data_IF_623244465230
#
_entry.id   IF_623244465230
#
_cell.length_a   1.000
_cell.length_b   1.000
_cell.length_c   1.000
_cell.angle_alpha   90.00
_cell.angle_beta   90.00
_cell.angle_gamma   90.00
#
_symmetry.space_group_name_H-M   'P 1'
#
loop_
_entity.id
_entity.type
_entity.pdbx_description
1 polymer ?
#
# COMPACT_ATOMS: atom_id res chain seq x y z
N UNK A 1 7.98 55.43 11.35
CA UNK A 1 7.52 54.01 11.63
C UNK A 1 6.10 55.05 11.50
N UNK A 2 5.22 54.96 10.43
CA UNK A 2 3.98 55.45 10.42
C UNK A 2 2.44 53.89 10.57
N UNK A 3 1.69 54.01 11.55
CA UNK A 3 1.09 52.72 11.57
C UNK A 3 -0.26 53.17 10.50
N UNK A 4 0.07 51.81 9.69
CA UNK A 4 -1.11 51.32 9.19
C UNK A 4 -2.25 50.83 9.81
N UNK A 5 -3.29 51.33 9.78
CA UNK A 5 -4.75 50.99 10.81
C UNK A 5 -5.28 50.19 9.31
N UNK A 6 -5.50 48.76 9.93
CA UNK A 6 -6.71 48.05 9.04
C UNK A 6 -7.61 48.27 8.99
N UNK A 7 -8.66 48.45 8.48
CA UNK A 7 -10.22 48.73 8.43
C UNK A 7 -10.89 47.25 8.00
N UNK A 8 -11.54 47.04 8.89
CA UNK A 8 -13.05 45.95 8.92
C UNK A 8 -13.73 45.96 8.23
N UNK A 9 -14.47 44.86 7.63
CA UNK A 9 -15.57 44.79 6.87
C UNK A 9 -16.96 44.60 7.57
N UNK A 10 -17.91 45.04 7.36
CA UNK A 10 -19.13 44.94 7.79
C UNK A 10 -19.81 43.91 7.85
N UNK A 11 -20.53 43.06 8.71
CA UNK A 11 -21.62 41.98 8.70
C UNK A 11 -22.68 41.52 7.80
N UNK A 12 -22.44 40.88 7.05
CA UNK A 12 -23.94 40.53 5.81
C UNK A 12 -24.94 39.96 6.82
N UNK A 13 -26.14 40.81 6.50
CA UNK A 13 -27.36 40.61 6.57
C UNK A 13 -27.96 39.06 5.98
N UNK A 14 -27.93 37.74 6.61
CA UNK A 14 -28.85 36.88 6.18
C UNK A 14 -30.72 37.31 5.68
N UNK A 15 -30.81 37.21 4.71
CA UNK A 15 -32.90 37.93 4.53
C UNK A 15 -33.64 36.12 4.33
N UNK A 16 -34.33 35.87 5.79
CA UNK A 16 -34.94 35.09 5.50
C UNK A 16 -36.22 35.25 5.15
N UNK A 17 -36.55 34.56 3.38
CA UNK A 17 -37.71 34.51 3.16
C UNK A 17 -38.31 33.27 3.05
N UNK A 18 -39.27 33.66 3.60
CA UNK A 18 -40.46 32.54 3.94
C UNK A 18 -41.75 32.43 2.69
N UNK A 19 -41.28 31.22 2.35
CA UNK A 19 -42.47 31.22 1.10
C UNK A 19 -43.83 29.97 1.30
N UNK A 20 -44.50 30.55 0.66
CA UNK A 20 -46.20 30.11 0.62
C UNK A 20 -46.14 29.03 0.51
N UNK A 21 -47.34 28.08 1.23
CA UNK A 21 -48.48 27.29 0.65
C UNK A 21 -49.01 27.21 -1.09
N UNK A 22 -48.99 26.42 -1.86
CA UNK A 22 -49.78 25.90 -2.79
C UNK A 22 -50.11 24.95 -3.05
N UNK A 23 -51.44 24.64 -2.61
CA UNK A 23 -52.09 23.20 -3.32
C UNK A 23 -52.15 22.88 -5.02
N UNK A 24 -51.78 22.19 -4.90
CA UNK A 24 -51.69 22.00 -6.55
C UNK A 24 -51.35 20.24 -7.25
N UNK A 25 -52.90 19.53 -6.83
CA UNK A 25 -53.40 18.50 -7.65
C UNK A 25 -52.38 17.91 -8.92
N UNK A 26 -51.91 16.76 -8.72
CA UNK A 26 -51.46 16.19 -9.97
C UNK A 26 -51.18 14.74 -9.71
N UNK A 27 -51.52 13.77 -11.01
CA UNK A 27 -52.32 12.69 -11.07
C UNK A 27 -50.76 11.56 -10.86
N UNK A 28 -52.02 9.90 -10.21
CA UNK A 28 -51.22 8.50 -10.38
C UNK A 28 -50.06 8.67 -11.85
N UNK A 29 -49.08 8.42 -11.44
CA UNK A 29 -48.32 8.21 -11.83
C UNK A 29 -47.44 6.93 -11.38
N UNK A 30 -46.98 5.78 -12.12
CA UNK A 30 -46.45 4.46 -11.49
C UNK A 30 -44.80 4.62 -11.21
N UNK A 31 -44.59 4.95 -9.56
CA UNK A 31 -43.60 4.93 -9.21
C UNK A 31 -42.66 3.47 -9.22
N UNK A 32 -41.37 3.45 -9.96
CA UNK A 32 -40.50 2.16 -9.46
C UNK A 32 -40.51 1.80 -8.30
N UNK A 33 -40.97 0.43 -7.89
CA UNK A 33 -40.99 0.09 -6.44
C UNK A 33 -39.35 0.46 -5.95
N UNK A 34 -39.15 1.75 -5.25
CA UNK A 34 -37.88 1.64 -4.49
C UNK A 34 -37.75 0.82 -3.32
N UNK A 35 -36.73 -0.34 -3.49
CA UNK A 35 -36.55 -1.19 -2.86
C UNK A 35 -35.19 -0.65 -1.89
N UNK A 36 -35.92 0.25 -0.81
CA UNK A 36 -34.89 0.60 0.51
C UNK A 36 -34.67 -0.79 1.10
N UNK A 37 -33.26 -0.80 0.36
CA UNK A 37 -32.56 -1.78 0.87
C UNK A 37 -31.77 -0.86 1.54
N UNK A 38 -31.47 -0.81 2.72
CA UNK A 38 -30.55 0.17 3.37
C UNK A 38 -29.22 -0.33 3.22
N UNK A 39 -28.73 0.02 2.24
CA UNK A 39 -27.10 -0.51 1.94
C UNK A 39 -26.61 0.37 3.28
N UNK A 40 -25.85 -0.55 3.97
CA UNK A 40 -24.89 -0.11 5.20
C UNK A 40 -23.45 0.40 4.65
N UNK A 41 -23.41 1.60 4.50
CA UNK A 41 -22.40 2.23 3.90
C UNK A 41 -21.22 1.77 5.17
N UNK A 42 -19.77 1.35 4.85
CA UNK A 42 -19.16 0.46 5.06
C UNK A 42 -18.26 1.81 6.13
N UNK A 43 -18.02 1.64 7.21
CA UNK A 43 -17.57 2.77 8.56
C UNK A 43 -16.20 3.19 7.85
N UNK A 44 -15.45 2.48 7.57
CA UNK A 44 -13.97 2.60 6.92
C UNK A 44 -14.23 3.10 5.87
N UNK A 45 -13.28 4.01 5.03
CA UNK A 45 -13.29 4.13 3.38
C UNK A 45 -12.30 2.73 2.55
N UNK A 46 -13.63 2.55 1.91
CA UNK A 46 -13.25 1.59 0.66
C UNK A 46 -13.16 1.93 -0.57
N UNK A 47 -11.69 1.84 -1.08
CA UNK A 47 -11.68 1.71 -2.53
C UNK A 47 -11.69 0.72 -3.33
N UNK A 48 -12.74 0.27 -4.26
CA UNK A 48 -13.35 -0.68 -5.25
C UNK A 48 -12.48 -0.03 -6.49
N UNK A 49 -11.78 -0.75 -6.79
CA UNK A 49 -11.40 -0.68 -8.16
C UNK A 49 -11.54 -1.85 -9.18
N UNK A 50 -11.80 -1.68 -10.09
CA UNK A 50 -12.18 -2.38 -11.39
C UNK A 50 -11.47 -3.13 -11.86
N UNK A 51 -11.35 -4.39 -10.83
CA UNK A 51 -9.94 -5.40 -11.30
C UNK A 51 -10.69 -6.93 -10.08
N UNK A 52 -10.36 -7.78 -11.05
CA UNK A 52 -11.09 -8.60 -10.07
C UNK A 52 -9.44 -9.21 -8.59
N UNK A 53 -8.47 -8.81 -8.98
CA UNK A 53 -7.59 -9.29 -8.72
C UNK A 53 -6.38 -8.38 -8.35
N UNK A 54 -6.09 -7.95 -7.44
CA UNK A 54 -5.12 -6.64 -7.10
C UNK A 54 -3.75 -7.70 -7.21
N UNK A 55 -3.27 -6.48 -8.20
CA UNK A 55 -1.39 -6.95 -8.34
C UNK A 55 -0.50 -6.44 -6.81
N UNK A 56 0.47 -6.91 -7.20
CA UNK A 56 1.63 -6.64 -6.38
C UNK A 56 1.98 -5.19 -6.52
N UNK A 57 2.54 -4.66 -7.72
CA UNK A 57 2.59 -2.89 -8.52
C UNK A 57 1.50 -2.38 -8.34
N UNK A 58 0.08 -2.88 -7.92
CA UNK A 58 -1.18 -1.95 -7.32
C UNK A 58 -1.45 -1.67 -5.82
N UNK A 59 -0.77 -2.93 -5.33
CA UNK A 59 -0.46 -2.57 -3.81
C UNK A 59 0.12 -1.86 -3.26
N UNK A 60 1.56 -1.89 -3.98
CA UNK A 60 2.73 -1.08 -4.07
C UNK A 60 2.45 0.26 -3.78
N UNK A 61 1.97 0.93 -5.02
CA UNK A 61 1.47 2.61 -5.66
C UNK A 61 0.47 2.62 -4.68
N UNK A 62 -0.38 1.84 -4.15
CA UNK A 62 -1.55 2.60 -3.29
C UNK A 62 -1.41 2.60 -1.60
N UNK A 63 -0.41 2.36 -1.46
CA UNK A 63 0.44 2.26 -0.13
C UNK A 63 1.19 3.27 -0.23
N UNK A 64 2.13 3.44 -1.30
CA UNK A 64 3.04 4.58 -1.04
C UNK A 64 1.86 5.81 -1.62
N UNK A 65 1.01 5.88 -2.20
CA UNK A 65 -0.05 7.19 -1.88
C UNK A 65 -0.43 7.28 -0.53
N UNK A 66 -0.93 6.26 0.10
CA UNK A 66 -1.44 6.33 1.13
C UNK A 66 -0.39 6.64 2.15
N UNK A 67 0.87 6.66 2.72
CA UNK A 67 1.57 6.97 2.65
C UNK A 67 1.81 8.35 2.74
N UNK A 68 2.28 9.04 1.34
CA UNK A 68 2.15 10.44 1.48
C UNK A 68 0.92 11.02 2.34
N UNK A 69 -0.27 10.67 2.08
CA UNK A 69 -1.54 11.01 2.38
C UNK A 69 -1.64 11.29 3.92
N UNK A 70 -1.07 9.95 4.66
CA UNK A 70 -0.84 10.02 6.39
C UNK A 70 0.03 10.97 6.93
N UNK A 71 0.86 11.04 5.65
CA UNK A 71 2.08 11.97 6.67
C UNK A 71 1.46 13.55 6.58
N UNK A 72 0.65 13.65 5.63
CA UNK A 72 0.18 14.70 5.45
C UNK A 72 -1.28 15.42 6.08
N UNK A 73 -2.17 14.40 6.02
CA UNK A 73 -3.43 14.75 6.88
C UNK A 73 -2.90 14.32 8.36
N UNK A 74 -1.56 13.86 8.89
CA UNK A 74 -1.24 13.84 10.05
C UNK A 74 -0.12 14.56 10.62
N UNK A 75 -0.38 15.74 9.83
CA UNK A 75 0.32 17.01 9.88
C UNK A 75 2.06 16.73 10.70
N UNK A 76 2.68 15.87 9.92
CA UNK A 76 4.12 15.16 10.05
C UNK A 76 4.68 15.90 9.11
N UNK A 77 4.35 16.21 8.13
CA UNK A 77 4.61 17.29 6.92
C UNK A 77 3.62 18.69 6.61
N UNK A 78 4.44 19.37 5.86
CA UNK A 78 3.83 20.87 5.97
C UNK A 78 2.98 21.19 4.67
N UNK A 79 3.48 20.69 3.49
CA UNK A 79 2.64 19.77 2.27
C UNK A 79 2.92 18.12 1.64
N UNK A 80 1.61 17.82 0.75
CA UNK A 80 2.13 16.99 -0.26
C UNK A 80 3.67 16.71 -0.53
N UNK A 81 3.82 15.55 0.00
CA UNK A 81 5.29 14.93 -0.73
C UNK A 81 5.78 15.36 -2.06
N UNK A 82 4.87 15.44 -3.25
CA UNK A 82 5.36 15.77 -4.65
C UNK A 82 5.27 17.42 -4.86
N UNK A 83 4.57 18.17 -3.95
CA UNK A 83 4.73 19.44 -3.42
C UNK A 83 5.88 19.72 -2.72
N UNK A 84 6.28 18.82 -2.24
CA UNK A 84 7.80 19.13 -1.11
C UNK A 84 8.84 18.55 -2.16
N UNK A 85 8.89 17.96 -3.27
CA UNK A 85 9.95 17.39 -3.87
C UNK A 85 10.50 18.11 -4.85
N UNK A 86 9.23 19.69 -5.45
CA UNK A 86 9.32 20.99 -6.30
C UNK A 86 9.90 21.60 -6.25
N UNK A 87 9.82 22.07 -4.43
CA UNK A 87 10.36 23.12 -3.76
C UNK A 87 12.02 23.49 -4.21
N UNK A 88 12.33 24.41 -4.54
CA UNK A 88 13.70 24.88 -4.09
C UNK A 88 13.86 25.91 -3.08
N UNK A 89 14.12 25.08 -2.02
CA UNK A 89 15.07 25.80 -0.67
C UNK A 89 15.55 27.32 -0.90
N UNK A 90 15.24 28.59 -1.80
CA UNK A 90 15.94 29.18 -1.55
C UNK A 90 16.35 30.63 -0.89
N UNK A 91 15.33 29.99 0.70
CA UNK A 91 15.22 30.86 1.98
C UNK A 91 14.88 29.88 3.40
N UNK A 92 15.32 28.84 3.02
CA UNK A 92 14.81 27.96 4.09
C UNK A 92 15.89 27.62 5.06
N UNK A 93 15.95 27.45 6.24
CA UNK A 93 16.85 27.32 7.52
C UNK A 93 17.73 26.22 7.01
N UNK A 94 18.67 26.07 7.28
CA UNK A 94 19.65 24.79 6.42
C UNK A 94 19.41 23.22 7.76
N UNK A 95 19.06 23.65 8.98
CA UNK A 95 18.30 22.48 9.48
C UNK A 95 16.70 22.13 8.78
N UNK A 96 16.00 22.72 8.39
CA UNK A 96 14.64 22.62 7.76
C UNK A 96 14.88 21.74 6.52
N UNK A 97 16.16 22.36 5.56
CA UNK A 97 16.37 21.31 4.18
C UNK A 97 17.03 20.24 4.38
N UNK A 98 17.79 20.17 5.66
CA UNK A 98 18.33 19.01 5.77
C UNK A 98 17.17 17.92 6.05
N UNK A 99 15.66 18.14 6.93
CA UNK A 99 15.25 17.53 7.77
C UNK A 99 14.54 16.65 6.39
N UNK A 100 13.86 18.01 5.28
CA UNK A 100 13.36 17.70 4.00
C UNK A 100 13.95 16.77 3.46
N UNK A 101 15.40 16.67 2.88
CA UNK A 101 16.18 16.05 1.98
C UNK A 101 15.85 14.61 2.38
N UNK A 102 16.40 14.46 3.97
CA UNK A 102 16.28 13.08 4.74
C UNK A 102 15.12 12.11 4.69
N UNK A 103 13.70 13.10 4.95
CA UNK A 103 12.56 12.71 5.03
C UNK A 103 12.29 12.07 3.27
N UNK A 104 12.92 13.02 1.84
CA UNK A 104 12.35 13.06 0.86
C UNK A 104 13.23 11.29 0.27
N UNK A 105 14.47 11.32 0.54
CA UNK A 105 15.67 9.91 0.77
C UNK A 105 14.42 9.00 1.38
N UNK A 106 14.31 9.08 2.48
CA UNK A 106 13.75 7.71 2.85
C UNK A 106 12.19 7.34 2.18
N UNK A 107 12.01 8.44 1.66
CA UNK A 107 10.30 8.43 1.36
C UNK A 107 10.56 7.93 0.15
N UNK A 108 11.65 8.06 -0.95
CA UNK A 108 12.17 7.38 -2.52
C UNK A 108 12.46 6.04 -2.12
N UNK A 109 13.65 5.72 -1.05
CA UNK A 109 13.98 4.49 -0.66
C UNK A 109 12.88 3.46 -0.15
N UNK A 110 11.98 3.90 0.62
CA UNK A 110 11.48 3.02 1.26
C UNK A 110 9.61 3.00 -0.27
N UNK A 111 9.88 3.99 -1.23
CA UNK A 111 8.32 3.21 -2.35
C UNK A 111 9.73 2.65 -3.34
N UNK A 112 10.56 2.61 -3.19
CA UNK A 112 11.46 1.39 -4.11
C UNK A 112 11.39 -0.35 -3.53
N UNK A 113 11.91 0.00 -2.17
CA UNK A 113 11.34 -1.45 -1.42
C UNK A 113 10.20 -1.98 -1.38
N UNK A 114 8.54 -1.12 -1.11
CA UNK A 114 7.39 -1.54 -1.67
C UNK A 114 7.08 -2.24 -2.56
N UNK A 115 7.87 -1.77 -3.97
CA UNK A 115 7.54 -2.99 -5.18
C UNK A 115 8.00 -4.26 -5.11
N UNK A 116 9.65 -4.74 -4.37
CA UNK A 116 9.85 -6.12 -4.18
C UNK A 116 9.21 -6.36 -3.20
N UNK A 117 8.65 -5.63 -1.88
CA UNK A 117 8.34 -6.17 -1.02
C UNK A 117 6.78 -6.53 -0.93
N UNK A 118 6.14 -6.57 -1.72
CA UNK A 118 4.76 -6.96 -2.09
C UNK A 118 4.90 -8.29 -3.11
N UNK A 119 5.80 -8.09 -3.83
CA UNK A 119 6.24 -9.02 -4.47
C UNK A 119 6.75 -10.62 -3.79
N UNK A 120 8.08 -10.21 -3.01
CA UNK A 120 8.27 -11.05 -1.81
C UNK A 120 7.33 -11.38 -0.92
N UNK A 121 6.03 -10.37 -0.60
CA UNK A 121 5.16 -11.31 0.12
C UNK A 121 3.86 -12.13 -1.07
N UNK A 122 3.96 -11.67 -2.33
CA UNK A 122 3.57 -12.52 -3.01
C UNK A 122 3.78 -14.24 -3.29
N UNK A 123 5.35 -14.03 -2.92
CA UNK A 123 5.37 -15.78 -2.57
C UNK A 123 5.54 -16.16 -1.86
N UNK A 124 5.82 -15.65 -0.80
CA UNK A 124 5.42 -15.90 0.67
C UNK A 124 4.07 -16.23 0.80
N UNK A 125 3.38 -15.46 0.77
CA UNK A 125 1.45 -15.99 0.53
C UNK A 125 1.36 -17.24 -0.02
N UNK A 126 1.77 -17.52 -1.40
CA UNK A 126 1.85 -18.49 -2.55
C UNK A 126 2.09 -19.64 -1.81
N UNK A 127 3.19 -19.97 -1.26
CA UNK A 127 3.60 -21.14 -0.61
C UNK A 127 3.07 -21.37 0.53
N UNK A 128 2.29 -20.84 1.20
CA UNK A 128 1.63 -20.66 2.24
C UNK A 128 0.46 -22.01 2.11
N UNK A 129 -0.43 -21.82 0.53
CA UNK A 129 -1.41 -22.70 -0.16
C UNK A 129 -0.47 -23.87 -0.43
N UNK A 130 -0.98 -24.89 0.70
CA UNK A 130 -0.72 -26.31 0.03
C UNK A 130 -1.56 -26.97 -0.67
N UNK A 131 -1.68 -27.16 -1.93
CA UNK A 131 -2.72 -27.82 -2.96
C UNK A 131 -3.75 -27.63 -3.08
N UNK A 132 -4.60 -27.62 -4.21
CA UNK A 132 -5.83 -27.38 -4.51
C UNK A 132 -7.36 -26.10 -4.27
N UNK A 133 -6.78 -25.66 -3.98
CA UNK A 133 -7.54 -24.27 -3.90
C UNK A 133 -7.54 -23.28 -5.46
N UNK A 134 -8.11 -23.61 -6.95
CA UNK A 134 -7.75 -22.29 -7.50
C UNK A 134 -7.74 -20.91 -7.77
N UNK A 135 -6.93 -20.39 -8.20
CA UNK A 135 -6.95 -18.71 -8.02
C UNK A 135 -6.35 -18.71 -6.42
N UNK A 136 -5.76 -18.40 -6.49
CA UNK A 136 -4.98 -18.14 -4.76
C UNK A 136 -4.50 -16.17 -4.54
N UNK A 137 -5.85 -16.00 -4.35
CA UNK A 137 -5.84 -14.46 -3.88
C UNK A 137 -5.79 -14.24 -2.28
N UNK A 138 -5.20 -13.72 -1.62
CA UNK A 138 -4.73 -13.39 -0.03
C UNK A 138 -5.74 -11.95 0.28
N UNK A 139 -5.30 -12.10 1.93
CA UNK A 139 -5.26 -11.06 2.25
C UNK A 139 -4.13 -10.05 2.63
N UNK A 140 -3.73 -9.10 2.55
CA UNK A 140 -2.58 -8.22 2.88
C UNK A 140 -2.82 -6.88 3.73
N UNK A 141 -2.12 -6.70 4.65
CA UNK A 141 -2.07 -5.66 5.58
C UNK A 141 -0.79 -4.79 5.89
N UNK A 142 -1.21 -3.58 5.81
CA UNK A 142 -0.20 -2.20 6.37
C UNK A 142 -0.48 -1.33 6.94
N UNK A 143 0.35 -1.45 8.05
CA UNK A 143 0.26 -0.43 9.36
C UNK A 143 1.41 0.37 9.36
N UNK A 144 0.37 1.98 9.55
CA UNK A 144 1.45 2.80 9.52
C UNK A 144 1.08 3.56 10.62
N UNK A 145 2.17 3.99 11.29
CA UNK A 145 2.33 3.94 12.95
C UNK A 145 2.83 5.17 12.95
N UNK A 146 2.20 6.09 13.60
CA UNK A 146 3.14 7.62 14.11
C UNK A 146 2.91 7.59 15.29
N UNK A 147 4.12 7.82 15.94
CA UNK A 147 4.53 8.33 16.99
C UNK A 147 6.03 8.03 17.78
N UNK A 148 6.17 8.45 19.17
CA UNK A 148 7.66 8.26 19.88
C UNK A 148 7.91 7.21 19.38
N UNK A 149 7.61 5.88 19.31
CA UNK A 149 7.64 4.40 19.16
C UNK A 149 6.48 3.67 18.55
N UNK A 150 6.83 2.46 17.91
CA UNK A 150 5.47 1.71 17.34
C UNK A 150 4.37 1.23 19.00
N UNK A 151 5.39 1.12 19.81
CA UNK A 151 4.62 0.69 21.43
C UNK A 151 3.98 1.94 21.66
N UNK A 152 4.39 3.10 21.61
CA UNK A 152 3.69 3.84 22.21
C UNK A 152 3.71 5.18 21.54
N UNK A 153 2.34 4.78 20.12
CA UNK A 153 1.95 5.58 18.95
C UNK A 153 0.74 6.19 19.56
N UNK A 154 0.59 7.38 18.94
CA UNK A 154 -0.18 8.09 18.97
C UNK A 154 -1.22 7.97 17.92
N UNK A 155 -1.24 7.40 16.87
CA UNK A 155 -2.03 6.56 15.41
C UNK A 155 -1.42 5.44 14.88
N UNK A 156 -2.30 5.02 14.84
CA UNK A 156 -2.42 4.21 13.86
C UNK A 156 -3.26 3.55 12.67
N UNK A 157 -3.03 3.95 11.57
CA UNK A 157 -3.80 3.62 10.35
C UNK A 157 -3.21 2.12 9.57
N UNK A 158 -4.09 1.48 9.30
CA UNK A 158 -4.42 -0.02 8.51
C UNK A 158 -4.60 0.33 7.35
N UNK A 159 -3.90 -0.12 6.32
CA UNK A 159 -3.86 -0.57 4.80
C UNK A 159 -4.46 -2.15 4.73
N UNK A 160 -5.65 -2.15 4.29
CA UNK A 160 -6.15 -3.50 4.06
C UNK A 160 -6.22 -3.50 2.27
N UNK A 161 -5.79 -4.77 2.15
CA UNK A 161 -5.73 -5.06 0.59
C UNK A 161 -6.59 -6.41 0.37
N UNK A 162 -7.87 -6.38 -0.19
CA UNK A 162 -8.46 -7.74 -0.25
C UNK A 162 -8.23 -7.97 -1.59
N UNK A 163 -8.70 -9.87 -2.22
CA UNK A 163 -7.70 -10.15 -3.35
C UNK A 163 -6.77 -10.02 -3.79
N UNK A 164 -6.04 -9.81 -3.04
CA UNK A 164 -4.31 -9.30 -3.43
C UNK A 164 -3.27 -10.92 -4.22
N UNK A 165 -3.22 -10.44 -5.16
CA UNK A 165 -2.70 -11.70 -5.97
C UNK A 165 -1.46 -12.69 -5.32
N UNK A 166 -1.39 -13.69 -5.35
CA UNK A 166 -0.79 -14.63 -4.71
C UNK A 166 -0.14 -15.78 -6.01
N UNK A 167 1.02 -15.43 -6.25
CA UNK A 167 1.96 -16.34 -7.27
C UNK A 167 3.60 -16.17 -6.98
N UNK A 168 4.30 -17.75 -6.65
CA UNK A 168 5.38 -18.04 -6.90
C UNK A 168 6.46 -17.43 -7.93
N UNK A 169 7.58 -16.19 -8.09
CA UNK A 169 8.23 -15.53 -8.73
C UNK A 169 8.95 -17.11 -9.26
N UNK A 170 8.71 -17.04 -10.65
CA UNK A 170 9.78 -17.63 -11.58
C UNK A 170 9.20 -19.27 -12.05
N UNK A 171 7.87 -19.34 -10.99
CA UNK A 171 6.97 -20.17 -11.62
C UNK A 171 6.32 -20.05 -12.65
N UNK A 172 6.50 -20.70 -13.67
CA UNK A 172 5.46 -20.75 -14.96
C UNK A 172 4.20 -21.08 -14.58
N UNK A 173 3.27 -19.99 -14.33
CA UNK A 173 1.77 -20.30 -14.52
C UNK A 173 1.66 -21.59 -16.01
N UNK A 174 1.77 -22.75 -15.85
CA UNK A 174 0.71 -23.72 -16.70
C UNK A 174 -0.58 -23.32 -17.20
N UNK A 175 -0.58 -22.74 -18.33
CA UNK A 175 -2.20 -22.65 -18.21
C UNK A 175 -3.08 -24.32 -17.74
N UNK A 176 -3.62 -24.24 -16.82
CA UNK A 176 -4.29 -25.64 -16.62
C UNK A 176 -5.87 -25.71 -17.27
N UNK A 177 -4.94 -26.79 -18.29
CA UNK A 177 -5.65 -27.56 -18.80
C UNK A 177 -6.66 -28.16 -18.86
N UNK A 178 -7.70 -27.67 -18.00
CA UNK A 178 -8.63 -28.16 -17.80
C UNK A 178 -10.11 -28.01 -18.40
N UNK A 179 -9.62 -28.21 -19.85
CA UNK A 179 -10.72 -28.57 -21.24
C UNK A 179 -10.12 -29.76 -21.67
N UNK A 180 -10.59 -31.02 -21.11
CA UNK A 180 -10.98 -31.74 -21.92
C UNK A 180 -10.18 -32.93 -22.00
N UNK A 181 -9.91 -33.83 -20.72
CA UNK A 181 -9.19 -35.42 -21.34
C UNK A 181 -10.69 -36.06 -20.00
N UNK A 182 -11.71 -36.15 -20.82
CA UNK A 182 -12.23 -37.93 -20.62
C UNK A 182 -11.35 -38.81 -21.01
N UNK A 183 -10.23 -39.74 -20.88
CA UNK A 183 -9.72 -40.55 -21.84
C UNK A 183 -9.39 -41.59 -20.54
N UNK A 184 -10.37 -42.86 -20.22
CA UNK A 184 -9.99 -44.12 -19.40
C UNK A 184 -8.27 -44.77 -20.18
N UNK A 185 -7.75 -44.80 -19.32
CA UNK A 185 -6.38 -45.49 -19.06
C UNK A 185 -5.90 -46.04 -17.90
N UNK A 186 -6.53 -47.49 -17.82
CA UNK A 186 -6.45 -48.41 -17.14
C UNK A 186 -4.88 -49.02 -17.28
N UNK A 187 -3.98 -49.10 -16.31
CA UNK A 187 -2.58 -50.14 -16.45
C UNK A 187 -1.76 -49.86 -16.01
N UNK A 188 -1.09 -50.04 -14.58
CA UNK A 188 -0.34 -51.44 -14.30
C UNK A 188 0.76 -50.39 -13.30
N UNK A 189 0.72 -51.18 -12.60
CA UNK A 189 1.67 -51.08 -11.23
C UNK A 189 2.62 -51.67 -11.32
N UNK A 190 3.95 -51.05 -10.75
CA UNK A 190 5.41 -51.11 -10.57
C UNK A 190 5.61 -50.85 -8.55
N UNK A 191 6.26 -51.57 -8.24
CA UNK A 191 6.68 -51.43 -6.84
C UNK A 191 8.21 -50.70 -6.73
N UNK A 192 8.06 -50.46 -5.70
CA UNK A 192 9.43 -50.10 -4.45
C UNK A 192 10.63 -50.89 -4.79
N UNK A 193 11.48 -50.16 -4.34
CA UNK A 193 13.23 -50.22 -4.10
C UNK A 193 13.70 -49.55 -3.91
N UNK A 194 15.18 -49.72 -2.99
CA UNK A 194 16.26 -48.86 -2.91
C UNK A 194 15.91 -48.04 -1.40
N UNK A 195 15.87 -48.33 -0.37
CA UNK A 195 17.26 -47.96 0.56
C UNK A 195 18.67 -47.59 0.24
N UNK A 196 19.18 -46.71 0.96
CA UNK A 196 20.22 -46.43 1.24
C UNK A 196 20.51 -44.81 2.15
N UNK A 197 20.76 -45.03 3.26
CA UNK A 197 20.85 -43.75 4.66
C UNK A 197 22.71 -43.68 4.38
N UNK A 198 23.26 -42.41 4.00
CA UNK A 198 24.41 -41.97 4.07
C UNK A 198 24.76 -41.00 5.39
N UNK A 199 25.40 -41.20 6.53
CA UNK A 199 26.23 -40.79 7.46
C UNK A 199 27.18 -39.43 6.24
N UNK A 200 27.18 -38.61 7.44
CA UNK A 200 28.51 -38.25 7.77
C UNK A 200 28.87 -36.48 8.15
N UNK A 201 28.81 -36.63 9.32
CA UNK A 201 29.86 -35.48 9.95
C UNK A 201 29.96 -34.22 10.22
N UNK A 202 29.75 -34.19 11.44
CA UNK A 202 30.37 -32.66 12.21
C UNK A 202 31.41 -31.65 11.15
N UNK A 203 30.90 -30.52 11.16
CA UNK A 203 32.02 -29.31 11.09
C UNK A 203 31.75 -28.19 12.25
N UNK A 204 32.11 -27.77 13.23
CA UNK A 204 32.82 -26.62 14.03
C UNK A 204 33.22 -25.79 13.25
N UNK A 205 32.76 -24.17 13.09
CA UNK A 205 33.85 -23.19 12.99
C UNK A 205 33.16 -22.28 13.75
N UNK A 206 34.58 -21.84 14.16
CA UNK A 206 35.01 -21.03 15.34
C UNK A 206 34.65 -19.61 14.98
N UNK A 207 34.42 -18.42 16.01
CA UNK A 207 34.34 -17.17 16.53
C UNK A 207 35.38 -16.42 15.34
N UNK A 208 35.21 -15.26 14.63
CA UNK A 208 36.14 -14.33 14.39
C UNK A 208 35.23 -13.17 14.72
N UNK A 209 36.03 -12.18 16.33
CA UNK A 209 36.23 -11.00 16.70
C UNK A 209 36.76 -9.98 15.68
N UNK A 210 36.13 -9.35 15.22
CA UNK A 210 37.32 -8.19 14.58
C UNK A 210 36.51 -6.52 14.52
N UNK A 211 37.30 -6.00 16.07
CA UNK A 211 37.03 -4.61 16.31
C UNK A 211 37.45 -4.25 15.02
N UNK A 212 37.33 -3.19 14.40
CA UNK A 212 37.96 -1.98 13.48
C UNK A 212 37.24 -0.70 14.46
N UNK A 213 38.55 -0.08 14.20
CA UNK A 213 38.69 0.99 14.71
C UNK A 213 38.17 2.22 13.71
N UNK A 214 37.55 3.70 14.54
CA UNK A 214 38.08 4.71 13.78
C UNK A 214 38.79 5.12 12.74
N UNK A 215 38.53 5.73 11.81
CA UNK A 215 39.43 7.02 11.28
C UNK A 215 38.39 8.14 10.64
N UNK A 216 38.45 9.22 11.52
CA UNK A 216 38.13 10.59 10.81
C UNK A 216 38.93 11.14 10.20
N UNK A 217 38.61 11.73 9.10
CA UNK A 217 39.31 12.59 8.31
C UNK A 217 38.08 13.67 7.73
N UNK A 218 38.41 14.81 8.43
CA UNK A 218 38.05 16.53 7.93
C UNK A 218 38.99 15.94 5.96
N UNK A 219 37.88 16.95 5.57
CA UNK A 219 37.79 17.42 4.37
C UNK A 219 37.31 19.09 4.02
N UNK A 220 37.80 19.91 4.28
CA UNK A 220 37.53 21.54 4.10
C UNK A 220 37.73 21.65 2.14
N UNK A 221 36.78 22.35 2.20
CA UNK A 221 37.17 23.87 0.72
C UNK A 221 37.36 22.74 -0.47
N UNK A 222 36.76 22.85 -1.19
CA UNK A 222 36.76 23.61 -2.66
C UNK A 222 35.54 24.62 -3.00
N UNK A 223 35.79 26.17 -3.25
CA UNK A 223 35.09 26.80 -4.11
C UNK A 223 35.63 26.61 -5.30
N UNK A 224 35.15 26.65 -6.63
CA UNK A 224 35.61 27.23 -7.83
C UNK A 224 34.14 27.11 -8.92
N UNK A 225 33.30 28.07 -8.93
CA UNK A 225 33.74 28.32 -10.46
C UNK A 225 33.23 27.71 -11.98
N UNK A 226 32.89 27.52 -12.95
CA UNK A 226 32.49 28.51 -14.03
C UNK A 226 31.46 27.97 -15.25
N UNK A 227 31.15 29.14 -14.99
CA UNK A 227 29.94 29.72 -16.17
C UNK A 227 30.51 28.14 -17.47
N UNK A 228 29.30 27.62 -17.75
CA UNK A 228 29.27 27.52 -19.89
C UNK A 228 28.30 27.37 -20.00
N UNK A 229 27.46 28.44 -21.10
CA UNK A 229 26.83 28.58 -21.34
C UNK A 229 27.13 28.30 -23.07
N UNK A 230 26.99 26.82 -23.62
CA UNK A 230 26.68 26.02 -24.66
C UNK A 230 25.56 26.01 -25.65
N UNK A 231 25.24 26.68 -26.56
CA UNK A 231 24.15 26.52 -27.40
C UNK A 231 25.37 25.19 -28.27
N UNK A 232 24.56 24.68 -28.74
CA UNK A 232 24.56 23.49 -29.53
C UNK A 232 23.48 23.03 -30.19
N UNK A 233 23.14 24.50 -31.29
CA UNK A 233 22.09 23.91 -32.98
C UNK A 233 22.87 22.67 -33.63
N UNK A 234 22.32 22.44 -34.47
CA UNK A 234 22.30 21.11 -35.85
C UNK A 234 23.00 20.14 -35.33
N UNK A 235 21.68 19.13 -36.22
CA UNK A 235 22.02 18.57 -36.99
C UNK A 235 20.83 17.60 -37.28
N UNK A 236 20.44 17.81 -38.89
CA UNK A 236 19.53 16.75 -39.50
C UNK A 236 20.20 15.84 -40.37
N UNK A 237 19.64 14.63 -41.00
CA UNK A 237 19.77 13.86 -41.67
C UNK A 237 20.26 12.25 -41.25
N UNK A 238 19.52 11.76 -41.03
CA UNK A 238 20.11 10.10 -41.46
C UNK A 238 19.07 9.14 -41.99
N UNK A 239 19.07 9.29 -42.99
CA UNK A 239 17.88 8.33 -44.14
C UNK A 239 18.71 7.52 -44.55
N UNK A 240 18.79 5.72 -43.75
CA UNK A 240 19.60 4.87 -43.96
C UNK A 240 18.91 3.33 -43.20
N UNK A 241 18.10 3.12 -44.80
CA UNK A 241 18.47 1.62 -45.14
C UNK A 241 17.32 0.55 -44.54
N UNK A 242 15.51 0.65 -44.87
CA UNK A 242 15.13 -1.12 -45.18
C UNK A 242 15.89 -1.93 -45.20
N UNK A 243 16.19 -2.46 -44.06
CA UNK A 243 16.88 -4.14 -44.51
C UNK A 243 15.58 -5.03 -44.27
N UNK A 244 14.56 -5.73 -45.14
CA UNK A 244 14.00 -6.59 -45.15
C UNK A 244 15.11 -8.02 -44.50
N UNK A 245 14.60 -8.26 -42.95
CA UNK A 245 15.56 -9.39 -42.79
C UNK A 245 14.27 -10.29 -42.34
N UNK A 246 13.26 -10.72 -43.16
CA UNK A 246 12.40 -12.26 -42.99
C UNK A 246 12.66 -13.38 -42.18
N UNK A 247 12.81 -12.97 -40.40
CA UNK A 247 13.35 -14.62 -39.79
C UNK A 247 12.33 -14.47 -39.21
N UNK A 248 11.18 -15.20 -39.28
CA UNK A 248 10.09 -16.06 -38.64
C UNK A 248 10.66 -16.62 -37.55
N UNK A 249 11.66 -16.66 -36.73
CA UNK A 249 11.80 -17.37 -36.00
C UNK A 249 10.40 -17.86 -35.17
N UNK A 250 9.42 -19.05 -34.71
CA UNK A 250 8.03 -18.83 -34.17
C UNK A 250 8.60 -18.43 -32.30
N UNK A 251 8.31 -16.82 -32.39
CA UNK A 251 8.06 -16.32 -31.29
C UNK A 251 7.18 -17.24 -30.43
N UNK A 252 7.39 -17.81 -29.66
CA UNK A 252 6.93 -18.45 -28.56
C UNK A 252 6.14 -17.29 -27.68
N UNK A 253 5.78 -16.63 -27.98
CA UNK A 253 4.80 -15.60 -27.21
C UNK A 253 4.37 -15.53 -26.13
N UNK A 254 4.49 -16.21 -25.02
CA UNK A 254 3.77 -16.08 -23.48
C UNK A 254 2.94 -15.25 -23.48
N UNK A 255 1.73 -15.77 -22.96
CA UNK A 255 0.57 -14.78 -22.63
C UNK A 255 0.84 -13.70 -21.81
N UNK A 256 1.41 -12.76 -21.81
CA UNK A 256 1.58 -11.78 -20.52
C UNK A 256 0.45 -11.59 -19.68
N UNK A 257 0.19 -12.46 -18.53
CA UNK A 257 -0.28 -12.19 -17.75
C UNK A 257 -1.26 -11.16 -17.09
N UNK A 258 -0.40 -10.13 -17.88
CA UNK A 258 -0.93 -8.52 -17.19
C UNK A 258 -2.31 -8.28 -17.52
N UNK A 259 -2.94 -8.23 -17.28
CA UNK A 259 -4.70 -7.75 -17.12
C UNK A 259 -4.65 -6.29 -18.21
N UNK A 260 -3.24 -5.58 -18.25
CA UNK A 260 -2.85 -5.00 -19.01
C UNK A 260 -2.18 -4.62 -20.67
N UNK A 261 -3.74 -4.27 -21.86
CA UNK A 261 -2.61 -4.33 -22.74
C UNK A 261 -1.03 -3.80 -23.29
N UNK A 262 -0.88 -2.33 -22.49
CA UNK A 262 -0.07 -1.83 -22.37
C UNK A 262 0.46 -1.01 -21.37
N UNK A 263 1.61 -0.85 -20.94
CA UNK A 263 2.46 0.15 -19.91
C UNK A 263 1.40 1.45 -19.76
N UNK A 264 1.40 1.93 -20.58
CA UNK A 264 0.47 3.48 -20.42
C UNK A 264 -1.05 3.26 -20.20
N UNK A 265 -1.45 2.15 -19.94
CA UNK A 265 -2.91 1.65 -19.94
C UNK A 265 -2.63 1.40 -18.43
N UNK A 266 -2.04 0.59 -18.16
CA UNK A 266 -1.35 0.15 -16.28
C UNK A 266 -1.34 1.85 -15.67
N UNK A 267 -0.10 2.88 -16.34
CA UNK A 267 -0.23 4.04 -16.08
C UNK A 267 -1.26 4.87 -15.73
N UNK A 268 -2.13 4.78 -16.65
CA UNK A 268 -3.38 5.31 -16.71
C UNK A 268 -4.66 4.87 -15.38
N UNK A 269 -4.40 3.99 -15.23
CA UNK A 269 -5.37 2.95 -14.21
C UNK A 269 -4.48 3.11 -12.44
N UNK A 270 -3.51 3.13 -12.69
CA UNK A 270 -2.93 3.43 -11.46
C UNK A 270 -2.69 4.94 -11.58
N UNK A 271 -2.76 5.73 -12.00
CA UNK A 271 -3.10 7.27 -11.67
C UNK A 271 -4.87 7.21 -11.28
N UNK A 272 -5.99 6.74 -12.15
CA UNK A 272 -7.48 6.65 -11.47
C UNK A 272 -7.63 5.87 -10.17
N UNK A 273 -6.82 4.95 -9.76
CA UNK A 273 -6.44 4.01 -8.25
C UNK A 273 -6.10 5.54 -7.04
N UNK A 274 -5.19 5.94 -7.94
CA UNK A 274 -4.49 6.76 -6.58
C UNK A 274 -5.66 8.25 -6.18
N UNK A 275 -6.44 8.96 -7.95
CA UNK A 275 -7.35 9.67 -7.61
C UNK A 275 -9.03 9.35 -6.39
N UNK A 276 -9.24 7.98 -6.75
CA UNK A 276 -9.99 7.47 -6.40
C UNK A 276 -9.52 7.19 -4.63
N UNK A 277 -8.54 6.30 -4.41
CA UNK A 277 -8.08 6.45 -2.99
C UNK A 277 -8.53 8.00 -2.45
N UNK A 278 -7.05 9.32 -3.16
CA UNK A 278 -7.89 10.54 -2.32
C UNK A 278 -8.92 10.80 -2.22
N UNK A 279 -9.85 10.68 -3.13
CA UNK A 279 -11.32 11.07 -3.12
C UNK A 279 -11.50 10.20 -1.88
N UNK A 280 -11.41 8.88 -1.26
CA UNK A 280 -12.60 8.10 -0.45
C UNK A 280 -12.15 8.71 0.65
N UNK A 281 -10.80 9.43 1.07
CA UNK A 281 -10.02 9.33 2.05
C UNK A 281 -10.89 10.74 2.55
N UNK A 282 -10.54 12.16 1.10
CA UNK A 282 -11.87 13.25 1.67
C UNK A 282 -12.85 13.11 1.84
N UNK A 283 -13.81 12.44 1.05
CA UNK A 283 -15.17 11.81 1.59
C UNK A 283 -15.27 11.01 3.36
N UNK A 284 -14.24 10.25 3.70
CA UNK A 284 -14.31 9.48 5.00
C UNK A 284 -14.07 11.24 5.82
N UNK A 285 -12.86 12.52 5.34
CA UNK A 285 -12.62 13.19 6.18
C UNK A 285 -14.16 14.80 6.12
N UNK A 286 -14.95 14.76 5.50
CA UNK A 286 -16.31 15.28 5.44
C UNK A 286 -17.09 14.37 6.02
N UNK A 287 -16.96 13.09 6.52
CA UNK A 287 -17.81 12.59 7.32
C UNK A 287 -17.92 11.71 8.61
N UNK A 288 -16.40 13.16 9.17
CA UNK A 288 -15.83 12.96 10.55
C UNK A 288 -15.44 11.35 10.85
N UNK A 289 -15.02 10.51 10.04
CA UNK A 289 -14.51 9.06 9.78
C UNK A 289 -12.52 9.33 9.29
N UNK A 290 -12.43 10.34 9.02
CA UNK A 290 -11.39 10.74 8.32
C UNK A 290 -9.96 10.10 8.73
N UNK A 291 -8.67 10.48 8.82
CA UNK A 291 -7.23 10.42 9.64
C UNK A 291 -6.84 11.56 9.38
N UNK A 292 -7.77 12.55 9.22
CA UNK A 292 -6.52 13.71 9.65
C UNK A 292 -7.08 14.30 11.03
N UNK A 293 -5.57 13.98 11.64
CA UNK A 293 -5.47 14.37 12.80
C UNK A 293 -4.31 15.53 13.11
N UNK A 294 -4.20 16.29 14.20
CA UNK A 294 -3.59 17.43 14.32
C UNK A 294 -2.70 16.77 15.16
N UNK A 295 -1.31 16.60 14.94
CA UNK A 295 -0.36 15.77 15.32
C UNK A 295 1.29 16.73 15.41
N UNK A 296 2.23 16.69 16.62
CA UNK A 296 3.30 17.58 16.64
C UNK A 296 3.80 16.28 15.65
N UNK A 297 5.10 16.86 14.84
CA UNK A 297 5.83 16.29 14.04
C UNK A 297 6.20 14.84 15.12
N UNK A 298 6.73 13.72 14.36
CA UNK A 298 7.59 13.06 15.02
C UNK A 298 7.87 11.65 14.37
N UNK A 299 8.40 10.65 14.63
CA UNK A 299 8.44 9.44 13.74
C UNK A 299 7.36 8.81 13.32
N UNK A 300 7.30 7.93 11.78
CA UNK A 300 6.44 7.48 11.45
C UNK A 300 7.16 5.55 10.89
N UNK A 301 6.74 4.64 11.50
CA UNK A 301 7.18 3.77 11.88
C UNK A 301 6.10 3.01 10.51
N UNK A 302 6.53 1.62 9.50
CA UNK A 302 5.81 1.17 8.39
C UNK A 302 5.85 -0.29 9.05
N UNK A 303 4.99 -0.87 8.88
CA UNK A 303 4.83 -2.04 9.54
C UNK A 303 3.98 -3.27 8.55
N UNK A 304 4.74 -4.26 8.32
CA UNK A 304 3.71 -5.27 7.48
C UNK A 304 3.17 -6.30 7.92
N UNK A 305 2.34 -6.97 7.77
CA UNK A 305 1.68 -8.11 8.11
C UNK A 305 2.04 -9.37 7.26
N UNK A 306 3.00 -10.17 7.87
CA UNK A 306 3.75 -11.42 6.59
C UNK A 306 3.78 -12.57 7.52
N UNK A 307 4.00 -13.90 6.78
CA UNK A 307 4.60 -15.09 7.56
C UNK A 307 6.09 -14.69 8.13
N UNK A 308 6.54 -15.76 8.93
CA UNK A 308 7.76 -15.65 9.00
C UNK A 308 8.57 -16.20 8.43
N UNK A 309 8.06 -16.86 6.99
CA UNK A 309 9.33 -17.13 5.74
C UNK A 309 9.67 -16.14 4.80
N UNK A 310 8.70 -15.19 5.41
CA UNK A 310 8.89 -13.67 4.71
C UNK A 310 10.48 -13.38 4.77
N UNK A 311 11.10 -13.20 3.51
CA UNK A 311 12.38 -13.06 3.75
C UNK A 311 12.27 -11.41 2.69
N UNK A 312 12.99 -10.54 3.38
CA UNK A 312 13.72 -9.31 2.65
C UNK A 312 14.25 -8.26 2.93
N UNK A 313 15.61 -8.09 2.81
CA UNK A 313 16.58 -7.58 3.46
C UNK A 313 16.26 -5.84 3.82
N UNK A 314 15.16 -5.32 3.62
CA UNK A 314 14.97 -3.92 3.90
C UNK A 314 13.99 -4.07 5.46
N UNK A 315 13.45 -5.65 5.92
CA UNK A 315 12.46 -6.05 6.66
C UNK A 315 12.88 -6.43 8.18
N UNK A 316 12.75 -6.16 8.93
CA UNK A 316 13.17 -6.82 10.29
C UNK A 316 11.49 -7.32 11.15
N UNK A 317 12.13 -8.45 11.58
CA UNK A 317 11.09 -9.65 12.03
C UNK A 317 10.85 -8.89 13.86
N UNK A 318 9.77 -8.52 14.22
CA UNK A 318 9.03 -7.75 15.29
C UNK A 318 7.78 -8.62 15.90
N UNK A 319 8.56 -9.49 16.32
CA UNK A 319 7.69 -10.75 17.45
C UNK A 319 7.36 -9.92 18.43
N UNK A 320 7.80 -8.82 19.50
CA UNK A 320 7.35 -8.20 20.31
C UNK A 320 6.65 -6.92 20.28
N UNK A 321 5.70 -6.42 18.92
CA UNK A 321 5.21 -6.09 18.41
C UNK A 321 3.42 -6.87 18.22
N UNK A 322 3.41 -8.11 17.87
CA UNK A 322 3.04 -9.13 17.41
C UNK A 322 1.01 -8.67 18.35
N UNK A 323 1.41 -9.12 19.29
CA UNK A 323 0.13 -8.57 20.32
C UNK A 323 -0.45 -7.21 20.19
N UNK A 324 0.17 -6.27 20.44
CA UNK A 324 -0.72 -4.98 20.06
C UNK A 324 -0.89 -4.57 18.61
N UNK A 325 0.00 -5.18 18.03
CA UNK A 325 -0.77 -4.69 16.37
C UNK A 325 -1.94 -5.71 16.11
N UNK A 326 -1.96 -6.88 16.63
CA UNK A 326 -2.90 -7.96 16.22
C UNK A 326 -4.28 -7.52 16.78
N UNK A 327 -4.40 -6.63 17.84
CA UNK A 327 -5.42 -6.07 18.74
C UNK A 327 -5.61 -5.10 17.99
N UNK A 328 -4.89 -4.01 17.36
CA UNK A 328 -5.30 -3.21 16.22
C UNK A 328 -5.87 -3.43 14.89
N UNK A 329 -5.21 -4.40 14.33
CA UNK A 329 -5.60 -5.38 13.21
C UNK A 329 -7.12 -5.78 13.44
N UNK A 330 -7.37 -6.43 14.30
CA UNK A 330 -8.60 -7.09 15.24
C UNK A 330 -9.52 -6.21 15.48
N UNK A 331 -9.66 -4.78 16.00
CA UNK A 331 -10.47 -3.59 15.61
C UNK A 331 -10.73 -3.13 14.61
N UNK A 332 -9.86 -3.07 13.67
CA UNK A 332 -9.73 -2.73 12.36
C UNK A 332 -11.00 -3.19 11.36
N UNK A 333 -10.67 -5.04 11.58
CA UNK A 333 -11.64 -6.06 10.83
C UNK A 333 -12.85 -5.98 11.29
N UNK A 334 -12.93 -5.75 13.25
CA UNK A 334 -14.33 -6.01 13.72
C UNK A 334 -15.03 -4.63 13.34
N UNK A 335 -14.57 -3.32 13.32
CA UNK A 335 -15.16 -2.39 12.35
C UNK A 335 -15.92 -2.19 11.06
N UNK A 336 -14.81 -3.12 10.43
CA UNK A 336 -15.25 -2.92 9.10
C UNK A 336 -16.46 -3.91 8.85
N UNK A 337 -16.58 -4.90 9.42
CA UNK A 337 -18.29 -6.19 9.76
C UNK A 337 -19.00 -5.88 10.45
N UNK A 338 -18.88 -4.93 11.40
CA UNK A 338 -19.74 -4.30 12.33
C UNK A 338 -21.02 -4.12 12.18
N UNK A 339 -22.16 -4.73 11.98
CA UNK A 339 -23.35 -4.57 11.81
C UNK A 339 -23.83 -3.60 12.30
N UNK A 340 -24.38 -2.51 11.86
CA UNK A 340 -24.90 -1.01 13.17
C UNK A 340 -25.78 -1.24 14.08
N UNK A 341 -26.63 -2.60 14.05
CA UNK A 341 -27.59 -3.30 15.01
C UNK A 341 -27.13 -3.69 16.35
N UNK A 342 -25.82 -4.17 16.45
CA UNK A 342 -25.88 -5.23 17.77
C UNK A 342 -25.24 -4.06 19.19
N UNK A 343 -25.06 -2.94 18.99
CA UNK A 343 -24.89 -1.83 19.83
C UNK A 343 -24.98 -2.07 21.26
N UNK A 344 -25.95 -3.27 21.98
CA UNK A 344 -26.50 -3.63 22.96
C UNK A 344 -25.79 -3.73 24.71
N UNK A 345 -24.41 -3.50 24.27
CA UNK A 345 -23.52 -4.05 25.76
C UNK A 345 -22.27 -3.07 25.84
N UNK A 346 -22.74 -2.18 27.13
CA UNK A 346 -21.83 -1.39 27.72
C UNK A 346 -20.17 -1.06 26.61
N UNK A 347 -20.44 0.08 26.04
CA UNK A 347 -19.58 0.85 24.73
C UNK A 347 -18.52 1.59 25.73
N UNK A 348 -17.03 0.80 25.96
CA UNK A 348 -16.06 1.03 26.61
C UNK A 348 -15.60 2.38 25.43
N UNK A 349 -15.35 3.70 25.35
CA UNK A 349 -15.41 4.41 24.84
C UNK A 349 -13.40 3.93 24.14
N UNK A 350 -13.66 2.94 23.42
CA UNK A 350 -12.04 2.49 22.27
C UNK A 350 -12.03 3.38 21.21
N UNK A 351 -10.75 4.20 21.06
CA UNK A 351 -10.63 4.70 20.56
C UNK A 351 -11.10 4.84 18.92
N UNK A 352 -11.45 5.15 17.91
CA UNK A 352 -12.06 4.69 16.72
C UNK A 352 -10.22 3.81 15.99
N UNK A 353 -10.55 3.20 15.17
CA UNK A 353 -9.60 2.67 14.33
C UNK A 353 -9.41 3.19 13.07
N UNK A 354 -8.49 3.70 12.77
CA UNK A 354 -8.20 4.43 11.59
C UNK A 354 -7.75 3.57 10.65
N UNK A 355 -7.98 3.62 9.11
CA UNK A 355 -8.11 2.61 7.73
C UNK A 355 -8.45 3.19 6.99
N UNK A 356 -8.33 2.54 5.66
CA UNK A 356 -8.26 2.20 4.23
C UNK A 356 -8.99 0.77 4.09
N UNK A 357 -9.82 0.14 3.30
CA UNK A 357 -9.68 -0.92 2.30
C UNK A 357 -9.46 -0.42 0.88
N UNK A 358 -8.56 -1.63 0.21
CA UNK A 358 -8.32 -1.42 -1.38
C UNK A 358 -9.01 -3.06 -1.67
N UNK A 359 -10.09 -3.35 -2.82
CA UNK A 359 -10.91 -3.90 -2.97
C UNK A 359 -10.60 -4.13 -4.54
N UNK A 360 -10.77 -5.56 -4.97
CA UNK A 360 -10.99 -5.61 -6.49
C UNK A 360 -12.81 -5.23 -6.38
N UNK A 361 -13.01 -5.72 -8.23
CA UNK A 361 -14.51 -5.96 -8.26
C UNK A 361 -15.58 -6.91 -7.76
N UNK A 362 -16.66 -6.59 -7.18
CA UNK A 362 -17.39 -7.25 -6.40
C UNK A 362 -17.88 -6.27 -4.70
N UNK A 363 -15.89 -5.23 -4.23
CA UNK A 363 -15.91 -5.18 -3.03
C UNK A 363 -15.70 -5.73 -2.06
N UNK A 364 -15.93 -5.54 -0.84
CA UNK A 364 -15.26 -6.41 0.38
C UNK A 364 -16.53 -7.15 0.41
N UNK A 365 -16.24 -8.47 -0.41
CA UNK A 365 -16.51 -10.00 0.07
C UNK A 365 -17.26 -10.01 1.43
N UNK A 366 -18.52 -10.45 2.03
CA UNK A 366 -18.52 -11.41 3.07
C UNK A 366 -17.29 -12.51 3.08
N UNK A 367 -16.45 -12.04 3.34
CA UNK A 367 -15.43 -13.17 3.67
C UNK A 367 -15.45 -13.42 5.22
N UNK A 368 -16.71 -13.70 5.80
CA UNK A 368 -16.85 -14.15 6.81
C UNK A 368 -15.89 -15.86 7.07
N UNK A 369 -16.01 -16.83 5.96
CA UNK A 369 -15.03 -17.73 6.52
C UNK A 369 -13.70 -17.30 5.79
N UNK A 370 -12.57 -16.88 7.20
CA UNK A 370 -11.72 -17.02 7.15
C UNK A 370 -11.87 -18.71 7.48
N UNK A 371 -10.95 -19.56 6.52
CA UNK A 371 -11.42 -20.73 6.84
C UNK A 371 -10.55 -21.06 8.54
N UNK A 372 -11.06 -21.98 9.22
CA UNK A 372 -10.66 -22.26 10.31
C UNK A 372 -9.11 -22.35 9.93
N UNK A 373 -8.27 -21.69 11.23
CA UNK A 373 -6.69 -22.34 10.87
C UNK A 373 -6.13 -23.34 11.09
N UNK A 374 -5.87 -24.58 9.63
CA UNK A 374 -4.87 -25.47 9.81
C UNK A 374 -3.74 -25.38 10.51
N UNK A 375 -3.61 -26.42 11.59
CA UNK A 375 -2.50 -26.26 12.16
C UNK A 375 -1.36 -25.78 11.50
N UNK A 376 -1.20 -24.74 11.15
CA UNK A 376 -0.50 -24.00 10.15
C UNK A 376 1.63 -24.66 10.70
N UNK A 377 2.18 -24.41 9.83
CA UNK A 377 3.72 -24.74 10.51
C UNK A 377 4.11 -23.70 11.04
N UNK A 378 4.94 -23.78 11.74
CA UNK A 378 5.56 -22.60 12.68
C UNK A 378 6.21 -21.78 12.11
N UNK A 379 6.33 -21.61 10.36
CA UNK A 379 6.48 -20.21 9.11
C UNK A 379 5.65 -20.09 8.50
N UNK A 380 4.76 -20.60 8.77
CA UNK A 380 2.75 -19.92 8.16
C UNK A 380 2.44 -18.92 9.12
N UNK A 381 3.05 -18.89 10.18
CA UNK A 381 2.39 -17.74 11.76
C UNK A 381 2.95 -16.47 10.89
N UNK A 382 1.74 -15.73 10.46
CA UNK A 382 1.59 -14.25 10.70
C UNK A 382 2.17 -13.42 11.76
N UNK A 383 2.98 -12.77 11.59
CA UNK A 383 4.24 -11.64 12.58
C UNK A 383 3.79 -9.96 11.67
N UNK A 384 4.47 -9.65 12.48
CA UNK A 384 4.91 -7.94 11.80
C UNK A 384 6.36 -7.98 11.61
N UNK A 385 6.62 -7.42 10.25
CA UNK A 385 8.17 -6.69 10.06
C UNK A 385 7.69 -5.46 9.92
N UNK A 386 8.94 -4.92 10.58
CA UNK A 386 8.97 -3.30 10.44
C UNK A 386 10.04 -3.58 9.39
N UNK A 387 10.10 -1.68 8.39
CA UNK A 387 10.74 -1.41 8.04
C UNK A 387 12.20 -1.29 8.30
N UNK A 388 13.70 -1.36 8.00
CA UNK A 388 14.76 -1.02 8.71
C UNK A 388 14.89 0.58 8.49
N UNK A 389 13.90 1.63 7.68
CA UNK A 389 14.29 2.70 7.77
C UNK A 389 13.60 3.98 8.88
N UNK A 390 14.04 5.25 8.30
CA UNK A 390 13.18 5.98 9.34
C UNK A 390 12.53 7.34 8.70
N UNK A 391 11.18 7.49 8.52
CA UNK A 391 10.54 8.67 8.18
C UNK A 391 10.05 9.39 9.57
N UNK A 392 11.26 10.56 9.40
CA UNK A 392 11.29 12.12 10.74
C UNK A 392 10.22 12.77 9.74
N UNK A 393 8.52 13.10 10.94
CA UNK A 393 8.09 14.56 10.05
C UNK A 393 8.85 15.63 10.79
N UNK A 394 8.29 16.90 9.95
CA UNK A 394 9.13 18.30 10.30
C UNK A 394 7.98 18.73 9.94
N UNK A 395 8.15 20.42 10.67
CA UNK A 395 6.52 21.16 10.70
C UNK A 395 7.39 22.33 10.18
N UNK A 396 8.82 23.06 10.72
CA UNK A 396 9.33 24.21 10.19
C UNK A 396 10.32 24.20 8.73
N UNK A 397 9.13 25.24 7.98
CA UNK A 397 9.35 25.38 6.07
C UNK A 397 10.46 26.65 6.10
#
# INVERSE_FOLDING_TARGET
MAPVSFCEPPPSQIRQEKSTVGDGNTPLQNAPSEQNGATTTPRLPVVALDVDILTDTVAARLATSLLGHVLFLKNQIPLPIVQLARMTNKQSNDKSAKLKADLLSAFDTLTSHFVTTFSALSTALARMKTSDSGAASSRVFLAIVVGPSPGAAKSKVIYGVDKFQTRVWGLLDEPSQNEGEEANGSGDECPEDSEDEKDDEEANSEESDAESAEDEEDSEDREDDEDSEANSDDSDDDEGKESKQENAAPSNAFPSLSPYQSYAEEQRFLQAADRLLARALASADANGRGIANEMSPSQSYILIRAPRRFSHPAWIPRQNLTKQMDNALTDFLDETWSSPNTSSGSARKKKPVEGVWVTGRGGLGDATHSPEPTPAQEEDEMIWWSWDGKLTGFADW
#
